data_IF_587202112382
#
_entry.id   IF_587202112382
#
_cell.length_a   1.000
_cell.length_b   1.000
_cell.length_c   1.000
_cell.angle_alpha   90.00
_cell.angle_beta   90.00
_cell.angle_gamma   90.00
#
_symmetry.space_group_name_H-M   'P 1'
#
loop_
_entity.id
_entity.type
_entity.pdbx_description
1 polymer ?
#
# COMPACT_ATOMS: atom_id res chain seq x y z
N UNK A 1 13.26 30.12 6.64
CA UNK A 1 14.77 30.34 5.53
C UNK A 1 15.27 28.92 5.86
N UNK A 2 14.84 28.40 4.88
CA UNK A 2 15.74 26.67 4.82
C UNK A 2 16.67 27.01 3.35
N UNK A 3 17.74 26.33 3.43
CA UNK A 3 18.61 26.29 2.40
C UNK A 3 19.10 24.80 2.27
N UNK A 4 19.56 24.01 0.92
CA UNK A 4 19.71 23.02 0.97
C UNK A 4 20.78 21.96 1.24
N UNK A 5 20.92 20.27 1.50
CA UNK A 5 22.25 19.75 1.21
C UNK A 5 23.31 19.53 0.59
N UNK A 6 24.33 19.52 0.90
CA UNK A 6 25.70 19.86 0.29
C UNK A 6 26.32 18.38 1.11
N UNK A 7 27.03 17.50 0.33
CA UNK A 7 28.16 16.44 0.62
C UNK A 7 29.17 16.80 -0.35
N UNK A 8 30.53 16.45 -0.06
CA UNK A 8 32.04 16.84 -0.94
C UNK A 8 32.48 14.85 -1.02
N UNK A 9 33.26 15.59 -2.23
CA UNK A 9 33.66 14.54 -3.63
C UNK A 9 34.83 13.44 -2.91
N UNK A 10 35.38 12.87 -3.09
CA UNK A 10 36.09 11.80 -2.97
C UNK A 10 36.84 11.48 -4.79
N UNK A 11 37.63 11.74 -4.51
CA UNK A 11 38.97 11.78 -6.29
C UNK A 11 39.18 10.56 -6.33
N UNK A 12 39.04 10.45 -8.09
CA UNK A 12 39.43 8.75 -7.93
C UNK A 12 41.14 8.90 -8.46
N UNK A 13 41.19 7.54 -8.38
CA UNK A 13 42.68 6.86 -8.87
C UNK A 13 41.99 6.07 -10.09
N UNK A 14 42.88 5.97 -11.11
CA UNK A 14 42.74 5.17 -12.20
C UNK A 14 44.49 4.18 -11.96
N UNK A 15 43.67 3.05 -12.06
CA UNK A 15 45.05 2.52 -13.15
C UNK A 15 44.74 0.73 -13.41
N UNK A 16 44.67 -0.23 -14.27
CA UNK A 16 45.31 -1.34 -14.32
C UNK A 16 44.13 -2.12 -14.88
N UNK A 17 44.12 -2.59 -16.36
CA UNK A 17 43.88 -3.85 -16.73
C UNK A 17 44.63 -5.08 -16.84
N UNK A 18 44.00 -6.25 -16.88
CA UNK A 18 44.41 -7.11 -17.74
C UNK A 18 43.23 -8.49 -18.12
N UNK A 19 43.58 -8.31 -19.18
CA UNK A 19 43.21 -9.78 -19.88
C UNK A 19 41.89 -10.48 -19.53
N UNK A 20 41.08 -10.93 -21.12
CA UNK A 20 40.04 -11.61 -21.19
C UNK A 20 40.23 -13.37 -20.85
N UNK A 21 39.48 -13.53 -20.14
CA UNK A 21 38.44 -15.39 -19.86
C UNK A 21 37.54 -15.37 -20.39
N UNK A 22 37.20 -15.59 -21.47
CA UNK A 22 36.41 -15.91 -21.75
C UNK A 22 35.21 -17.44 -21.07
N UNK A 23 34.53 -16.70 -19.90
CA UNK A 23 34.05 -17.83 -19.46
C UNK A 23 32.37 -17.73 -20.17
N UNK A 24 32.16 -18.83 -20.63
CA UNK A 24 30.67 -19.39 -21.09
C UNK A 24 29.84 -19.48 -20.30
N UNK A 25 29.02 -18.87 -19.64
CA UNK A 25 28.20 -18.86 -18.83
C UNK A 25 26.73 -19.28 -19.31
N UNK A 26 26.64 -20.39 -19.27
CA UNK A 26 25.16 -20.44 -20.00
C UNK A 26 23.99 -20.30 -19.18
N UNK A 27 23.27 -19.47 -19.47
CA UNK A 27 22.27 -18.51 -18.70
C UNK A 27 21.16 -19.63 -18.73
N UNK A 28 20.89 -20.17 -17.83
CA UNK A 28 19.83 -20.92 -17.19
C UNK A 28 18.76 -20.10 -17.35
N UNK A 29 17.71 -19.23 -18.26
CA UNK A 29 16.33 -18.91 -18.54
C UNK A 29 15.39 -20.01 -17.96
N UNK A 30 15.79 -19.83 -16.37
CA UNK A 30 14.27 -20.06 -15.53
C UNK A 30 13.08 -19.37 -15.96
N UNK A 31 12.08 -20.09 -17.48
CA UNK A 31 10.70 -18.98 -17.60
C UNK A 31 9.96 -19.17 -16.35
N UNK A 32 10.14 -18.33 -15.18
CA UNK A 32 9.07 -18.03 -14.42
C UNK A 32 8.24 -17.75 -15.23
N UNK A 33 6.84 -18.87 -15.13
CA UNK A 33 5.43 -18.20 -15.43
C UNK A 33 5.13 -17.82 -13.86
N UNK A 34 5.14 -16.29 -14.55
CA UNK A 34 3.95 -15.59 -13.32
C UNK A 34 2.82 -16.43 -13.40
N UNK A 35 2.02 -17.04 -12.68
CA UNK A 35 0.90 -17.01 -12.39
C UNK A 35 0.59 -16.32 -11.58
N UNK A 36 -0.42 -15.65 -12.76
CA UNK A 36 -1.81 -14.36 -12.22
C UNK A 36 -2.01 -14.61 -10.72
N UNK A 37 -1.86 -14.56 -10.01
CA UNK A 37 -2.92 -14.06 -8.22
C UNK A 37 -4.26 -14.77 -8.94
N UNK A 38 -4.44 -15.73 -8.80
CA UNK A 38 -5.72 -16.42 -8.71
C UNK A 38 -6.99 -16.12 -8.17
N UNK A 39 -7.50 -15.29 -8.56
CA UNK A 39 -9.21 -14.84 -7.73
C UNK A 39 -9.73 -15.85 -6.89
N UNK A 40 -9.73 -15.91 -5.63
CA UNK A 40 -9.82 -17.11 -5.03
C UNK A 40 -11.94 -16.95 -5.15
N UNK A 41 -12.22 -17.95 -5.67
CA UNK A 41 -13.21 -18.25 -6.37
C UNK A 41 -14.43 -19.49 -5.97
N UNK A 42 -15.33 -19.64 -5.20
CA UNK A 42 -15.94 -19.86 -4.13
C UNK A 42 -17.65 -19.38 -3.72
N UNK A 43 -18.10 -20.70 -2.84
CA UNK A 43 -19.55 -19.95 -1.81
C UNK A 43 -19.00 -19.00 -0.91
N UNK A 44 -19.82 -18.20 -0.84
CA UNK A 44 -19.93 -17.05 0.15
C UNK A 44 -21.25 -17.81 1.32
N UNK A 45 -20.65 -18.41 2.31
CA UNK A 45 -21.98 -19.04 3.27
C UNK A 45 -22.31 -18.09 4.09
N UNK A 46 -23.28 -17.88 5.27
CA UNK A 46 -23.74 -17.22 5.88
C UNK A 46 -24.37 -17.76 6.60
N UNK A 47 -26.05 -16.99 7.34
CA UNK A 47 -26.74 -17.61 8.25
C UNK A 47 -27.32 -18.54 8.04
N UNK A 48 -27.42 -19.86 8.54
CA UNK A 48 -28.01 -20.74 8.98
C UNK A 48 -27.20 -22.13 8.03
N UNK A 49 -26.06 -21.64 7.66
CA UNK A 49 -25.24 -21.90 6.38
C UNK A 49 -25.50 -21.76 4.61
N UNK A 50 -26.23 -20.87 4.40
CA UNK A 50 -27.19 -21.03 3.38
C UNK A 50 -25.84 -20.03 2.59
N UNK A 51 -26.27 -19.69 1.31
CA UNK A 51 -25.81 -19.53 0.42
C UNK A 51 -25.79 -17.61 -0.32
N UNK A 52 -24.92 -17.14 -0.29
CA UNK A 52 -24.95 -16.03 -1.23
C UNK A 52 -25.79 -16.32 -2.42
N UNK A 53 -26.69 -15.48 -3.15
CA UNK A 53 -27.24 -16.31 -4.46
C UNK A 53 -27.65 -15.07 -5.71
N UNK A 54 -27.67 -15.56 -6.37
CA UNK A 54 -28.20 -14.53 -7.40
C UNK A 54 -29.33 -15.32 -7.94
N UNK A 55 -30.28 -14.50 -7.69
CA UNK A 55 -31.74 -14.89 -7.85
C UNK A 55 -31.87 -15.67 -9.17
N UNK A 56 -32.46 -17.02 -8.82
CA UNK A 56 -32.61 -17.69 -10.55
C UNK A 56 -31.63 -18.05 -11.44
N UNK A 57 -30.37 -18.04 -11.19
CA UNK A 57 -29.31 -17.79 -11.42
C UNK A 57 -29.09 -16.50 -12.87
N UNK A 58 -29.97 -15.33 -12.68
CA UNK A 58 -30.34 -14.26 -13.76
C UNK A 58 -28.67 -13.16 -14.28
N UNK A 59 -28.51 -13.50 -14.82
CA UNK A 59 -27.09 -12.03 -15.17
C UNK A 59 -27.61 -10.86 -15.41
N UNK A 60 -28.96 -10.54 -15.60
CA UNK A 60 -29.41 -9.44 -15.81
C UNK A 60 -29.15 -8.13 -14.68
N UNK A 61 -28.34 -7.18 -15.10
CA UNK A 61 -28.74 -6.13 -14.30
C UNK A 61 -29.92 -5.66 -13.55
N UNK A 62 -29.87 -5.81 -11.97
CA UNK A 62 -31.20 -5.53 -11.13
C UNK A 62 -30.93 -6.64 -10.66
N UNK A 63 -30.28 -7.48 -10.84
CA UNK A 63 -31.14 -9.15 -10.33
C UNK A 63 -30.64 -8.83 -8.98
N UNK A 64 -31.67 -9.44 -7.86
CA UNK A 64 -31.71 -9.73 -6.61
C UNK A 64 -30.43 -11.01 -6.46
N UNK A 65 -29.87 -10.71 -5.12
CA UNK A 65 -28.80 -10.89 -4.55
C UNK A 65 -29.49 -11.68 -3.18
N UNK A 66 -29.88 -12.80 -2.86
CA UNK A 66 -30.61 -13.67 -2.04
C UNK A 66 -30.07 -14.67 -1.47
N UNK A 67 -30.36 -14.99 -0.31
CA UNK A 67 -29.93 -16.56 0.92
C UNK A 67 -30.26 -17.39 0.18
N UNK A 68 -29.70 -18.44 0.09
CA UNK A 68 -30.18 -19.74 -0.59
C UNK A 68 -29.55 -20.88 -0.12
N UNK A 69 -30.24 -21.97 -0.12
CA UNK A 69 -29.56 -23.05 0.18
C UNK A 69 -28.56 -23.58 -0.86
N UNK A 70 -27.43 -23.90 -0.66
CA UNK A 70 -26.43 -24.43 -1.26
C UNK A 70 -26.35 -24.98 -2.33
N UNK A 71 -26.50 -24.95 -3.43
CA UNK A 71 -26.90 -25.77 -4.29
C UNK A 71 -25.69 -25.73 -5.82
N UNK A 72 -24.69 -25.65 -5.65
CA UNK A 72 -23.27 -25.50 -6.15
C UNK A 72 -23.10 -25.16 -7.89
N UNK A 73 -24.62 -23.92 -7.91
CA UNK A 73 -24.74 -23.64 -9.48
C UNK A 73 -23.60 -22.39 -9.47
N UNK A 74 -23.59 -22.04 -10.62
CA UNK A 74 -23.14 -20.65 -10.90
C UNK A 74 -23.42 -19.12 -10.53
N UNK A 75 -24.83 -19.34 -9.74
CA UNK A 75 -25.38 -18.40 -9.37
C UNK A 75 -24.72 -18.10 -7.69
N UNK A 76 -23.98 -19.15 -7.04
CA UNK A 76 -23.48 -19.18 -6.14
C UNK A 76 -21.95 -19.04 -5.94
N UNK A 77 -21.85 -18.92 -7.10
CA UNK A 77 -20.03 -18.49 -7.43
C UNK A 77 -19.38 -17.42 -7.44
N UNK A 78 -18.97 -17.05 -5.97
CA UNK A 78 -18.34 -15.46 -6.45
C UNK A 78 -16.88 -16.15 -6.08
N UNK A 79 -16.29 -14.64 -7.17
CA UNK A 79 -14.86 -14.50 -7.11
C UNK A 79 -14.81 -13.08 -6.22
N UNK A 80 -13.68 -13.24 -5.67
CA UNK A 80 -12.93 -12.15 -4.46
C UNK A 80 -11.82 -12.14 -5.34
N UNK A 81 -11.61 -11.20 -6.68
CA UNK A 81 -10.53 -10.63 -7.11
C UNK A 81 -9.65 -9.78 -6.19
N UNK A 82 -9.61 -9.37 -5.19
CA UNK A 82 -8.91 -8.73 -4.71
C UNK A 82 -8.98 -7.28 -4.85
N UNK A 83 -9.55 -6.49 -5.47
CA UNK A 83 -9.44 -5.17 -6.15
C UNK A 83 -11.06 -4.76 -5.84
N UNK A 84 -11.32 -5.31 -4.71
CA UNK A 84 -12.36 -4.77 -3.54
C UNK A 84 -13.72 -5.05 -4.35
N UNK A 85 -13.88 -5.86 -5.26
CA UNK A 85 -15.37 -6.15 -6.51
C UNK A 85 -15.28 -8.02 -5.78
N UNK A 86 -16.55 -8.13 -5.23
CA UNK A 86 -17.24 -9.47 -5.33
C UNK A 86 -18.19 -9.81 -6.60
N UNK A 87 -17.72 -10.73 -7.20
CA UNK A 87 -18.34 -10.75 -8.50
C UNK A 87 -19.18 -12.45 -8.64
N UNK A 88 -19.82 -12.38 -8.95
CA UNK A 88 -20.66 -13.55 -10.12
C UNK A 88 -21.51 -13.46 -11.20
N UNK A 89 -21.25 -14.50 -12.04
CA UNK A 89 -22.05 -14.47 -13.14
C UNK A 89 -20.99 -13.98 -14.33
N UNK A 90 -20.11 -13.28 -14.08
CA UNK A 90 -19.27 -12.21 -14.55
C UNK A 90 -19.62 -10.15 -14.61
N UNK A 91 -20.64 -10.41 -13.37
CA UNK A 91 -21.26 -8.92 -12.49
C UNK A 91 -20.81 -8.73 -11.51
N UNK A 92 -20.62 -7.70 -10.64
CA UNK A 92 -20.41 -7.20 -9.31
C UNK A 92 -21.64 -7.62 -8.15
N UNK A 93 -21.22 -7.85 -7.08
CA UNK A 93 -22.43 -7.18 -6.03
C UNK A 93 -22.11 -5.79 -5.66
N UNK A 94 -23.54 -5.39 -5.77
CA UNK A 94 -23.86 -3.72 -5.87
C UNK A 94 -24.90 -3.29 -4.72
N UNK A 95 -24.80 -2.47 -4.15
CA UNK A 95 -25.25 -1.31 -3.39
C UNK A 95 -26.58 -0.68 -4.60
N UNK A 96 -28.11 -0.61 -4.49
CA UNK A 96 -28.87 -0.44 -5.29
C UNK A 96 -28.68 1.13 -5.38
N UNK A 97 -28.61 1.52 -6.50
CA UNK A 97 -28.42 3.33 -6.31
C UNK A 97 -27.97 3.78 -5.63
N UNK A 98 -26.27 2.94 -5.41
CA UNK A 98 -25.47 3.96 -4.29
C UNK A 98 -25.66 4.03 -3.17
N UNK A 99 -27.31 3.42 -2.79
CA UNK A 99 -27.66 3.55 -1.27
C UNK A 99 -26.54 3.54 0.13
N UNK A 100 -27.02 4.25 1.01
CA UNK A 100 -26.12 4.06 2.35
C UNK A 100 -26.75 4.25 3.45
N UNK A 101 -28.00 4.01 3.54
CA UNK A 101 -29.31 4.23 4.48
C UNK A 101 -29.33 2.49 4.74
N UNK A 102 -29.42 2.25 6.29
CA UNK A 102 -29.90 0.86 6.29
C UNK A 102 -31.53 0.86 5.31
N UNK A 103 -31.07 -1.14 4.95
CA UNK A 103 -31.82 -1.52 4.14
C UNK A 103 -31.72 -1.68 2.86
N UNK A 104 -30.73 -0.40 2.43
CA UNK A 104 -30.41 -0.41 0.92
C UNK A 104 -29.83 -1.55 0.24
N UNK A 105 -30.75 -2.01 -0.43
CA UNK A 105 -31.24 -3.62 -1.20
C UNK A 105 -29.59 -3.84 -2.18
N UNK A 106 -29.20 -4.76 -2.23
CA UNK A 106 -28.05 -5.84 -2.90
C UNK A 106 -28.72 -6.03 -4.10
N UNK A 107 -27.57 -6.18 -5.42
CA UNK A 107 -28.42 -6.59 -6.35
C UNK A 107 -27.03 -7.13 -7.13
N UNK A 108 -27.31 -7.52 -7.85
CA UNK A 108 -26.09 -7.94 -9.35
C UNK A 108 -26.26 -6.67 -10.30
N UNK A 109 -24.71 -6.28 -10.62
CA UNK A 109 -24.42 -4.85 -11.56
C UNK A 109 -23.74 -5.19 -12.34
N UNK A 110 -23.31 -4.52 -13.60
CA UNK A 110 -22.21 -4.55 -14.32
C UNK A 110 -21.41 -3.91 -13.48
N UNK A 111 -19.94 -4.52 -13.45
CA UNK A 111 -18.90 -3.55 -12.79
C UNK A 111 -18.25 -2.75 -13.72
N UNK A 112 -18.45 -1.87 -12.45
CA UNK A 112 -18.30 -0.12 -12.89
C UNK A 112 -16.59 0.69 -11.89
N UNK A 113 -16.67 0.02 -10.71
CA UNK A 113 -15.62 0.13 -10.06
C UNK A 113 -16.34 1.45 -8.95
N UNK A 114 -17.48 1.36 -9.01
CA UNK A 114 -18.31 2.04 -8.16
C UNK A 114 -17.85 2.18 -6.94
N UNK A 115 -18.13 3.41 -5.76
CA UNK A 115 -17.94 3.01 -4.53
C UNK A 115 -19.12 1.92 -3.63
N UNK A 116 -20.30 2.11 -4.56
CA UNK A 116 -21.41 0.77 -4.00
C UNK A 116 -21.66 -0.71 -4.27
N UNK A 117 -20.35 -1.07 -4.71
CA UNK A 117 -19.60 -2.16 -5.62
C UNK A 117 -18.27 -2.36 -4.69
N UNK A 118 -17.85 -1.54 -4.19
CA UNK A 118 -16.70 -1.96 -3.30
C UNK A 118 -16.91 -2.62 -2.05
N UNK A 119 -15.96 -3.23 -1.56
CA UNK A 119 -16.35 -4.72 -0.63
C UNK A 119 -15.26 -4.70 0.04
N UNK A 120 -14.97 -5.12 1.61
CA UNK A 120 -13.72 -5.54 2.15
C UNK A 120 -14.86 -6.66 2.93
N UNK A 121 -13.91 -8.00 3.07
CA UNK A 121 -14.10 -9.03 3.50
C UNK A 121 -13.61 -9.17 5.13
N UNK A 122 -13.59 -9.08 6.63
CA UNK A 122 -12.89 -8.60 7.58
C UNK A 122 -12.60 -9.88 8.23
N UNK A 123 -11.73 -9.79 8.68
CA UNK A 123 -11.48 -11.25 10.20
C UNK A 123 -12.38 -11.78 10.46
N UNK A 124 -13.31 -10.76 11.18
CA UNK A 124 -14.60 -10.68 12.07
C UNK A 124 -15.57 -11.41 11.13
N UNK A 125 -15.26 -11.79 9.81
CA UNK A 125 -16.49 -12.09 9.06
C UNK A 125 -17.32 -11.41 8.50
N UNK A 126 -17.25 -10.11 8.38
CA UNK A 126 -18.29 -9.60 7.82
C UNK A 126 -18.07 -9.17 5.99
N UNK A 127 -18.87 -8.70 5.64
CA UNK A 127 -18.73 -8.43 4.38
C UNK A 127 -19.66 -6.78 4.47
N UNK A 128 -18.30 -5.77 3.92
CA UNK A 128 -18.65 -4.07 5.07
C UNK A 128 -18.20 -3.59 3.32
N UNK A 129 -19.66 -2.87 2.96
CA UNK A 129 -19.13 -1.29 2.03
C UNK A 129 -18.95 -0.45 2.39
N UNK A 130 -17.31 -0.17 2.39
CA UNK A 130 -16.61 1.02 3.21
C UNK A 130 -17.13 2.40 2.73
N UNK A 131 -17.84 2.97 1.63
CA UNK A 131 -18.57 3.74 1.08
C UNK A 131 -19.84 4.08 2.10
N UNK A 132 -20.59 3.17 2.33
CA UNK A 132 -21.67 3.65 3.11
C UNK A 132 -21.58 2.92 4.99
N UNK A 133 -20.05 2.53 5.31
CA UNK A 133 -19.85 2.37 6.62
C UNK A 133 -20.89 1.23 7.12
N UNK A 134 -21.39 0.00 6.45
CA UNK A 134 -22.24 -1.22 6.34
C UNK A 134 -22.23 -2.01 6.54
N UNK A 135 -22.76 -3.53 6.73
CA UNK A 135 -22.15 -4.73 6.07
C UNK A 135 -23.53 -5.43 5.29
N UNK A 136 -22.80 -6.42 4.90
CA UNK A 136 -23.96 -7.07 4.25
C UNK A 136 -24.86 -8.13 4.77
N UNK A 137 -26.40 -7.68 4.95
CA UNK A 137 -26.92 -8.20 6.13
C UNK A 137 -28.31 -9.09 5.11
N UNK A 138 -28.66 -10.14 5.87
CA UNK A 138 -29.66 -11.25 5.96
C UNK A 138 -30.72 -10.17 6.55
N UNK A 139 -32.13 -9.42 5.27
CA UNK A 139 -32.63 -9.04 6.16
C UNK A 139 -33.32 -9.59 6.98
N UNK A 140 -33.66 -8.87 8.24
CA UNK A 140 -34.79 -9.29 9.25
C UNK A 140 -34.54 -10.64 9.81
N UNK A 141 -33.10 -10.91 9.70
CA UNK A 141 -32.48 -12.09 10.16
C UNK A 141 -33.26 -13.28 9.90
N UNK A 142 -33.80 -13.25 8.65
CA UNK A 142 -34.22 -14.68 8.27
C UNK A 142 -33.99 -15.26 7.20
N UNK A 143 -33.72 -17.15 7.81
CA UNK A 143 -33.05 -17.55 7.56
C UNK A 143 -34.05 -18.51 6.08
N UNK A 144 -35.00 -18.06 5.81
CA UNK A 144 -35.79 -18.56 4.32
C UNK A 144 -35.08 -18.48 3.06
N UNK A 145 -35.71 -19.54 2.27
CA UNK A 145 -34.62 -19.40 0.62
C UNK A 145 -35.51 -18.16 0.30
N UNK A 146 -34.91 -17.60 -0.51
CA UNK A 146 -35.12 -16.07 -0.82
C UNK A 146 -35.16 -14.71 -0.44
N UNK A 147 -34.66 -15.13 0.76
CA UNK A 147 -34.32 -13.62 1.73
C UNK A 147 -33.28 -12.73 1.08
N UNK A 148 -33.95 -11.38 0.56
CA UNK A 148 -32.95 -10.37 0.01
C UNK A 148 -31.86 -10.02 1.13
N UNK A 149 -30.74 -9.65 0.47
CA UNK A 149 -29.65 -9.16 0.91
C UNK A 149 -29.73 -7.63 1.09
N UNK A 150 -29.65 -6.68 2.23
CA UNK A 150 -29.72 -5.48 1.95
C UNK A 150 -27.77 -5.03 3.01
N UNK A 151 -28.03 -3.38 2.68
CA UNK A 151 -26.83 -3.19 4.04
C UNK A 151 -27.32 -2.56 4.88
N UNK A 152 -27.05 -3.15 6.03
CA UNK A 152 -27.37 -2.89 7.68
C UNK A 152 -25.78 -2.10 8.22
N UNK A 153 -26.04 -0.78 9.43
CA UNK A 153 -25.00 -0.76 10.30
C UNK A 153 -24.44 -2.24 10.85
N UNK A 154 -23.50 -2.39 11.17
CA UNK A 154 -23.05 -3.40 11.12
C UNK A 154 -23.12 -3.73 12.82
N UNK A 155 -23.67 -4.46 13.26
CA UNK A 155 -23.65 -4.86 14.70
C UNK A 155 -23.36 -6.30 15.14
N UNK A 156 -22.53 -6.96 14.13
CA UNK A 156 -21.65 -8.41 14.55
C UNK A 156 -23.20 -9.40 15.00
N UNK A 157 -23.92 -9.17 14.97
CA UNK A 157 -24.94 -10.25 14.25
C UNK A 157 -24.82 -11.63 13.88
N UNK A 158 -25.42 -12.44 13.63
CA UNK A 158 -24.99 -13.82 12.93
C UNK A 158 -25.79 -13.67 11.52
N UNK A 159 -26.64 -12.55 11.04
CA UNK A 159 -27.12 -12.34 9.61
C UNK A 159 -25.70 -11.41 9.20
N UNK A 160 -25.01 -11.28 9.32
CA UNK A 160 -24.08 -9.99 8.96
C UNK A 160 -22.58 -10.85 8.89
N UNK A 161 -22.52 -12.57 9.50
CA UNK A 161 -21.40 -13.08 8.98
C UNK A 161 -21.29 -13.99 8.03
N UNK A 162 -20.22 -13.79 7.06
CA UNK A 162 -20.58 -14.50 5.75
C UNK A 162 -19.02 -15.47 6.17
N UNK A 163 -18.80 -16.67 5.86
CA UNK A 163 -17.69 -17.05 5.14
C UNK A 163 -17.02 -17.14 3.79
N UNK A 164 -16.71 -16.15 3.15
CA UNK A 164 -16.43 -15.68 1.52
C UNK A 164 -15.15 -16.77 1.34
N UNK A 165 -14.75 -17.32 0.24
CA UNK A 165 -13.99 -17.19 -0.02
C UNK A 165 -12.79 -16.02 -0.25
N UNK A 166 -11.70 -16.22 0.48
CA UNK A 166 -10.64 -15.39 0.70
C UNK A 166 -9.74 -14.62 -0.33
N UNK A 167 -10.28 -14.30 -0.92
CA UNK A 167 -9.55 -13.01 -1.90
C UNK A 167 -9.10 -12.57 -1.26
N UNK A 168 -7.94 -11.54 -1.66
CA UNK A 168 -6.92 -11.01 -0.66
C UNK A 168 -7.45 -10.14 -0.39
N UNK A 169 -8.47 -9.87 0.29
CA UNK A 169 -9.25 -8.63 0.91
C UNK A 169 -10.02 -8.98 2.03
N UNK A 170 -9.60 -9.75 2.83
CA UNK A 170 -10.26 -10.23 4.52
C UNK A 170 -9.11 -10.87 5.39
N UNK A 171 -9.02 -10.27 5.92
CA UNK A 171 -7.76 -10.96 7.01
C UNK A 171 -6.34 -11.36 6.76
N UNK A 172 -6.30 -11.95 5.53
CA UNK A 172 -5.42 -12.28 5.29
C UNK A 172 -4.65 -10.98 4.57
N UNK A 173 -3.44 -10.72 4.59
CA UNK A 173 -2.35 -9.79 4.27
C UNK A 173 -1.94 -10.40 2.78
N UNK A 174 -2.26 -9.29 1.54
CA UNK A 174 -2.28 -9.99 0.02
C UNK A 174 -0.80 -10.34 0.15
N UNK A 175 0.42 -10.18 0.74
CA UNK A 175 1.76 -10.70 0.37
C UNK A 175 2.37 -10.78 1.50
N UNK A 176 2.07 -11.22 2.58
CA UNK A 176 2.97 -11.73 3.59
C UNK A 176 3.47 -10.16 4.39
N UNK A 177 3.01 -9.09 4.33
CA UNK A 177 3.09 -8.03 4.52
C UNK A 177 2.67 -7.51 6.13
N UNK A 178 3.22 -7.11 6.60
CA UNK A 178 2.91 -6.94 8.31
C UNK A 178 1.62 -5.95 9.25
N UNK A 179 1.58 -5.37 7.87
CA UNK A 179 0.52 -4.06 8.44
C UNK A 179 -0.95 -4.11 7.48
N UNK A 180 -1.84 -4.63 7.95
CA UNK A 180 -3.10 -4.59 7.41
C UNK A 180 -3.72 -3.26 6.86
N UNK A 181 -4.64 -3.15 6.03
CA UNK A 181 -5.43 -1.97 5.50
C UNK A 181 -5.83 -1.16 6.52
N UNK A 182 -6.47 -2.16 7.21
CA UNK A 182 -7.43 -1.18 8.32
C UNK A 182 -6.39 -0.70 9.36
N UNK A 183 -5.27 -1.48 9.15
CA UNK A 183 -4.30 -0.18 10.29
C UNK A 183 -3.18 0.51 9.43
N UNK A 184 -3.39 0.27 8.12
CA UNK A 184 -2.82 1.84 7.36
C UNK A 184 -3.79 2.55 7.54
N UNK A 185 -5.22 2.08 7.24
CA UNK A 185 -6.37 3.29 7.41
C UNK A 185 -5.94 4.22 9.03
N UNK A 186 -5.78 3.43 10.38
CA UNK A 186 -5.91 4.01 11.26
C UNK A 186 -4.42 4.27 11.88
N UNK A 187 -3.57 4.56 10.62
CA UNK A 187 -2.01 5.46 10.76
C UNK A 187 -2.49 6.56 9.91
N UNK A 188 -3.13 6.56 9.11
CA UNK A 188 -3.32 7.72 7.99
C UNK A 188 -4.89 7.85 7.57
N UNK A 189 -5.62 8.58 9.16
CA UNK A 189 -6.77 9.06 8.98
C UNK A 189 -7.26 9.99 7.73
N UNK A 190 -6.13 10.78 7.68
CA UNK A 190 -6.87 12.39 6.26
C UNK A 190 -5.59 11.97 5.15
N UNK A 191 -5.50 10.74 4.80
CA UNK A 191 -4.66 10.50 3.77
C UNK A 191 -5.04 11.18 2.76
N UNK A 192 -4.33 11.48 1.35
CA UNK A 192 -4.95 12.07 -0.05
C UNK A 192 -5.24 10.29 -0.80
N UNK A 193 -5.96 10.77 -1.09
CA UNK A 193 -6.57 9.42 -2.13
C UNK A 193 -6.07 8.96 -2.90
N UNK A 194 -4.80 9.58 -3.38
CA UNK A 194 -3.32 9.07 -4.40
C UNK A 194 -2.90 8.14 -3.59
N UNK A 195 -2.69 7.65 -2.39
CA UNK A 195 -2.31 6.82 -1.29
C UNK A 195 -2.84 6.04 -1.26
N UNK A 196 -2.90 4.83 -2.35
CA UNK A 196 -3.53 3.71 -1.51
C UNK A 196 -3.05 2.70 -0.98
N UNK A 197 -3.45 1.98 -0.03
CA UNK A 197 -2.80 0.61 0.38
C UNK A 197 -2.19 -0.55 -0.50
N UNK A 198 -3.34 -0.63 -1.61
CA UNK A 198 -3.09 -1.51 -2.79
C UNK A 198 -2.12 -1.14 -3.63
N UNK A 199 -1.52 0.53 -4.09
CA UNK A 199 -0.42 0.67 -4.19
C UNK A 199 1.03 0.72 -3.40
N UNK A 200 0.71 0.50 -1.89
CA UNK A 200 1.80 0.41 -1.30
C UNK A 200 2.38 -1.18 -1.37
N UNK A 201 1.29 -2.26 -1.21
CA UNK A 201 1.01 -3.57 -1.03
C UNK A 201 1.69 -3.88 -2.29
N UNK A 202 1.44 -3.27 -3.59
CA UNK A 202 1.81 -3.65 -5.13
C UNK A 202 3.33 -3.33 -5.55
N UNK A 203 4.15 -2.10 -4.14
CA UNK A 203 5.47 -1.88 -4.47
C UNK A 203 6.30 -2.81 -4.12
N UNK A 204 6.13 -3.45 -2.81
CA UNK A 204 6.51 -4.32 -1.82
C UNK A 204 7.30 -5.45 -2.67
N UNK A 205 6.60 -5.77 -3.71
CA UNK A 205 7.71 -6.83 -4.81
C UNK A 205 9.00 -6.52 -5.55
N UNK A 206 8.78 -4.85 -5.20
CA UNK A 206 10.40 -4.70 -5.49
C UNK A 206 11.49 -4.08 -4.70
N UNK A 207 11.40 -4.89 -3.18
CA UNK A 207 11.76 -5.13 -2.23
C UNK A 207 11.79 -5.97 -0.99
N UNK A 208 11.73 -7.35 -1.65
CA UNK A 208 11.39 -8.61 -1.17
C UNK A 208 11.81 -8.68 0.19
N UNK A 209 13.00 -7.86 0.57
CA UNK A 209 13.22 -8.30 2.31
C UNK A 209 12.65 -6.92 2.66
N UNK A 210 12.20 -5.89 2.57
CA UNK A 210 11.57 -5.09 3.68
C UNK A 210 10.60 -5.85 4.18
N UNK A 211 10.17 -5.78 5.50
CA UNK A 211 9.68 -6.18 6.25
C UNK A 211 9.31 -7.54 6.38
N UNK A 212 10.21 -8.73 6.34
CA UNK A 212 9.60 -9.78 6.05
C UNK A 212 11.08 -10.66 6.16
N UNK A 213 12.25 -9.69 7.15
CA UNK A 213 13.63 -9.98 7.56
C UNK A 213 13.80 -9.96 8.91
N UNK A 214 13.89 -10.59 9.60
CA UNK A 214 13.85 -10.72 11.52
C UNK A 214 12.60 -11.57 11.68
N UNK A 215 12.85 -11.46 13.01
CA UNK A 215 11.34 -11.51 13.77
C UNK A 215 10.34 -10.61 13.55
N UNK A 216 8.96 -10.78 13.77
CA UNK A 216 7.61 -10.52 13.83
C UNK A 216 7.80 -9.24 14.27
N UNK A 217 8.72 -9.11 15.10
CA UNK A 217 8.66 -7.93 15.82
C UNK A 217 9.38 -7.07 15.32
N UNK A 218 10.54 -7.80 14.51
CA UNK A 218 11.67 -7.00 13.72
C UNK A 218 10.72 -6.48 12.13
N UNK A 219 10.36 -6.94 11.81
CA UNK A 219 9.33 -6.92 10.55
C UNK A 219 7.99 -5.69 10.96
N UNK A 220 7.98 -5.88 12.47
CA UNK A 220 6.35 -4.96 12.52
C UNK A 220 7.20 -3.44 12.25
N UNK A 221 8.41 -3.37 13.46
CA UNK A 221 9.20 -2.30 13.62
C UNK A 221 9.75 -1.92 12.47
N UNK A 222 10.28 -2.50 11.50
CA UNK A 222 10.50 -1.38 10.13
C UNK A 222 9.17 -1.39 9.53
N UNK A 223 8.49 -1.95 9.12
CA UNK A 223 7.12 -1.16 8.58
C UNK A 223 6.59 -0.08 9.30
N UNK A 224 6.43 -0.07 10.76
CA UNK A 224 5.83 1.70 11.51
C UNK A 224 7.14 2.18 11.29
N UNK A 225 8.61 2.38 11.44
CA UNK A 225 9.73 2.79 10.78
C UNK A 225 9.70 3.57 9.92
N UNK A 226 9.12 3.17 8.37
CA UNK A 226 9.20 3.41 7.49
C UNK A 226 7.71 4.68 7.12
N UNK A 227 6.58 3.56 7.59
CA UNK A 227 5.37 4.76 7.60
C UNK A 227 5.88 6.23 8.18
N UNK A 228 6.14 5.83 9.73
CA UNK A 228 6.10 7.07 10.51
C UNK A 228 7.11 7.87 9.93
N UNK A 229 7.90 7.40 9.15
CA UNK A 229 8.63 8.50 8.63
C UNK A 229 8.31 9.45 7.48
N UNK A 230 7.51 8.24 6.47
CA UNK A 230 6.30 8.57 5.45
C UNK A 230 5.81 9.87 6.04
N UNK A 231 4.82 9.49 7.38
CA UNK A 231 3.94 10.40 7.59
C UNK A 231 4.22 11.56 7.44
N UNK A 232 6.00 11.86 8.42
CA UNK A 232 6.63 13.29 9.19
C UNK A 232 6.70 14.04 7.59
N UNK A 233 7.17 13.10 6.84
CA UNK A 233 7.56 13.95 4.86
C UNK A 233 6.44 14.37 4.60
N UNK A 234 5.28 14.01 4.68
CA UNK A 234 3.87 13.88 4.16
C UNK A 234 2.96 15.00 4.65
N UNK A 235 3.04 15.05 5.78
CA UNK A 235 1.85 15.90 7.01
C UNK A 235 0.44 14.66 6.90
N UNK A 236 1.50 13.04 7.34
CA UNK A 236 0.03 12.40 7.17
C UNK A 236 0.04 11.33 5.59
N UNK A 237 0.49 11.52 4.61
CA UNK A 237 -0.16 11.49 3.02
C UNK A 237 -0.99 11.99 3.28
N UNK A 238 -0.80 13.92 3.37
CA UNK A 238 -1.67 14.55 3.19
C UNK A 238 -1.01 15.14 1.80
N UNK A 239 0.13 15.53 1.54
CA UNK A 239 1.15 16.30 0.45
C UNK A 239 1.23 15.06 -0.56
N UNK A 240 0.95 15.06 -1.84
CA UNK A 240 1.68 14.59 -2.49
C UNK A 240 2.99 15.21 -3.01
N UNK A 241 2.89 15.99 -3.39
CA UNK A 241 3.77 16.84 -3.59
C UNK A 241 4.69 17.93 -2.94
N UNK A 242 6.32 18.59 -2.76
CA UNK A 242 6.56 19.61 -2.33
C UNK A 242 5.59 21.14 -2.19
N UNK A 243 5.02 21.53 -1.23
CA UNK A 243 3.80 22.79 -1.46
C UNK A 243 4.38 24.14 -1.18
N UNK A 244 6.23 24.63 -1.16
CA UNK A 244 7.24 25.71 -1.45
C UNK A 244 7.45 25.26 -3.10
N UNK A 245 5.91 26.38 -3.93
CA UNK A 245 6.64 26.16 -5.40
C UNK A 245 7.63 27.10 -5.95
N UNK A 246 7.82 27.89 -5.08
CA UNK A 246 9.37 28.46 -5.06
C UNK A 246 10.39 27.97 -4.97
N UNK A 247 10.56 27.09 -4.46
CA UNK A 247 11.79 26.52 -4.40
C UNK A 247 11.86 25.00 -5.30
N UNK A 248 11.27 24.79 -6.53
CA UNK A 248 10.98 23.89 -7.49
C UNK A 248 12.16 24.35 -8.47
N UNK A 249 13.11 25.02 -9.24
CA UNK A 249 14.00 25.70 -9.33
C UNK A 249 14.95 25.10 -9.07
N UNK A 250 15.27 24.80 -7.57
CA UNK A 250 16.21 24.52 -6.97
C UNK A 250 16.69 23.17 -7.30
N UNK A 251 16.05 22.20 -7.14
CA UNK A 251 16.06 20.54 -7.71
C UNK A 251 16.85 19.75 -9.00
N UNK A 252 17.59 21.25 -9.70
CA UNK A 252 18.11 20.35 -10.73
C UNK A 252 19.73 20.96 -10.70
N UNK A 253 20.22 19.71 -10.77
CA UNK A 253 21.68 20.12 -10.35
C UNK A 253 22.72 19.83 -11.85
N UNK A 254 23.26 20.96 -12.31
CA UNK A 254 23.64 20.83 -13.91
C UNK A 254 24.88 20.40 -13.91
N UNK A 255 25.43 20.02 -12.45
CA UNK A 255 26.46 19.69 -12.81
C UNK A 255 26.47 17.88 -12.79
N UNK A 256 25.81 17.09 -12.91
CA UNK A 256 25.26 15.83 -13.57
C UNK A 256 25.60 15.96 -15.38
N UNK A 257 26.19 15.38 -15.62
CA UNK A 257 26.30 14.76 -17.48
C UNK A 257 24.84 14.72 -17.87
N UNK A 258 23.77 14.76 -17.36
CA UNK A 258 22.24 13.85 -17.61
C UNK A 258 21.56 15.20 -17.74
N UNK A 259 22.12 16.43 -16.93
CA UNK A 259 21.36 17.61 -16.91
C UNK A 259 20.02 17.12 -16.46
N UNK A 260 18.86 17.69 -16.94
CA UNK A 260 17.64 18.20 -16.23
C UNK A 260 16.34 18.31 -17.32
N UNK A 261 16.20 16.60 -18.11
CA UNK A 261 15.63 17.10 -19.47
C UNK A 261 14.35 16.92 -19.71
N UNK A 262 13.55 16.28 -18.16
CA UNK A 262 12.24 17.04 -17.58
C UNK A 262 12.02 18.95 -17.51
N UNK A 263 13.21 19.40 -17.38
CA UNK A 263 13.07 20.70 -17.20
C UNK A 263 13.47 20.83 -15.83
N UNK A 264 14.17 22.21 -15.39
CA UNK A 264 14.41 22.60 -14.59
C UNK A 264 14.15 22.61 -13.20
N UNK A 265 12.71 22.81 -13.22
CA UNK A 265 11.75 22.90 -12.34
C UNK A 265 11.00 21.84 -11.95
N UNK A 266 11.34 20.33 -12.69
CA UNK A 266 10.51 19.44 -12.61
C UNK A 266 11.48 18.16 -11.29
N UNK A 267 12.01 18.46 -10.53
CA UNK A 267 12.60 17.42 -9.50
C UNK A 267 12.32 17.91 -8.38
N UNK A 268 11.45 18.98 -7.82
CA UNK A 268 10.73 18.66 -6.72
C UNK A 268 10.54 17.87 -5.59
N UNK A 269 10.09 17.61 -4.56
CA UNK A 269 9.71 16.62 -3.60
C UNK A 269 8.08 15.71 -4.46
N UNK A 270 8.21 15.17 -4.27
CA UNK A 270 6.95 13.54 -4.96
C UNK A 270 6.99 12.50 -3.56
N UNK A 271 5.85 11.87 -3.40
CA UNK A 271 5.43 10.98 -3.30
C UNK A 271 5.94 10.47 -1.83
N UNK A 272 5.79 9.24 -0.81
CA UNK A 272 6.11 9.11 -0.03
C UNK A 272 7.07 9.62 1.39
N UNK A 273 8.55 9.71 0.16
CA UNK A 273 9.57 10.12 0.61
C UNK A 273 10.21 11.72 0.05
N UNK A 274 9.34 12.00 -0.23
CA UNK A 274 9.48 13.65 -1.19
C UNK A 274 10.77 13.61 -1.77
N UNK A 275 10.81 12.55 -2.50
CA UNK A 275 11.90 12.31 -3.62
C UNK A 275 12.05 13.77 -4.27
N UNK A 276 13.65 14.11 -4.34
CA UNK A 276 13.59 15.57 -4.81
C UNK A 276 15.37 15.34 -5.32
N UNK A 277 15.67 15.96 -6.19
CA UNK A 277 16.70 16.10 -7.23
C UNK A 277 17.10 15.57 -8.30
N UNK A 278 16.97 15.67 -9.46
CA UNK A 278 17.57 14.84 -10.45
C UNK A 278 18.32 13.80 -10.60
N UNK A 279 19.50 13.75 -9.53
CA UNK A 279 20.19 12.65 -9.72
C UNK A 279 19.25 11.89 -8.70
N UNK A 280 18.37 11.67 -7.94
CA UNK A 280 17.98 11.27 -7.28
C UNK A 280 16.82 10.44 -8.43
N UNK A 281 15.88 11.33 -8.72
CA UNK A 281 15.11 10.91 -10.06
C UNK A 281 16.21 9.51 -10.66
N UNK A 282 17.08 9.67 -11.26
CA UNK A 282 17.80 9.37 -12.15
C UNK A 282 18.16 7.77 -11.57
N UNK A 283 18.79 8.32 -9.98
CA UNK A 283 18.99 6.09 -9.47
C UNK A 283 17.76 5.57 -8.96
N UNK A 284 16.56 6.53 -8.39
CA UNK A 284 15.63 5.78 -8.34
C UNK A 284 15.23 5.30 -9.24
N UNK A 285 15.03 5.64 -10.39
CA UNK A 285 14.53 5.07 -12.12
C UNK A 285 15.23 3.96 -12.19
N UNK A 286 16.87 4.27 -12.25
CA UNK A 286 17.42 3.04 -12.92
C UNK A 286 17.32 1.96 -12.13
N UNK A 287 17.12 1.97 -10.68
CA UNK A 287 17.19 0.67 -9.86
C UNK A 287 15.90 0.46 -10.06
N UNK A 288 14.67 0.77 -10.23
CA UNK A 288 12.96 0.80 -10.61
C UNK A 288 12.95 0.32 -11.84
N UNK A 289 13.86 0.20 -12.81
CA UNK A 289 13.35 -0.01 -14.11
C UNK A 289 12.63 1.06 -14.56
N UNK A 290 12.18 2.19 -14.46
CA UNK A 290 11.29 3.06 -14.57
C UNK A 290 12.39 4.47 -14.89
N UNK A 291 11.45 5.06 -15.99
CA UNK A 291 12.38 6.41 -16.27
C UNK A 291 11.51 7.76 -15.45
N UNK A 292 12.22 7.60 -14.75
CA UNK A 292 11.92 9.08 -13.77
C UNK A 292 12.98 10.46 -13.87
N UNK A 293 14.03 10.44 -14.64
CA UNK A 293 14.54 11.15 -14.88
C UNK A 293 14.05 11.74 -15.96
N UNK A 294 12.98 11.49 -17.25
CA UNK A 294 12.69 12.26 -17.90
C UNK A 294 11.09 12.18 -17.94
N UNK A 295 10.67 11.26 -16.97
CA UNK A 295 9.21 11.71 -16.23
C UNK A 295 9.04 11.68 -14.81
N UNK A 296 9.35 12.36 -14.52
CA UNK A 296 9.46 12.35 -12.71
C UNK A 296 7.41 12.88 -12.45
N UNK A 297 6.89 12.95 -13.32
CA UNK A 297 5.77 13.08 -12.58
C UNK A 297 4.94 12.09 -12.32
N UNK A 298 5.40 10.47 -12.83
CA UNK A 298 4.81 9.91 -12.64
C UNK A 298 4.68 9.41 -10.99
N UNK A 299 5.68 9.87 -10.39
CA UNK A 299 6.17 9.85 -8.55
C UNK A 299 4.84 9.93 -7.86
N UNK A 300 3.89 11.51 -8.26
CA UNK A 300 2.88 11.85 -8.33
C UNK A 300 1.33 11.58 -9.40
N UNK A 301 1.84 10.47 -10.05
CA UNK A 301 0.33 10.47 -10.75
C UNK A 301 0.06 8.96 -10.60
N UNK A 302 1.25 8.22 -9.93
CA UNK A 302 1.17 6.44 -9.63
C UNK A 302 1.34 6.24 -8.12
N UNK A 303 0.48 5.54 -7.82
CA UNK A 303 0.75 5.75 -6.42
C UNK A 303 2.11 4.17 -6.05
N UNK A 304 1.64 3.49 -6.91
CA UNK A 304 2.58 2.35 -6.90
C UNK A 304 4.15 2.96 -6.87
N UNK A 305 4.08 3.26 -8.59
CA UNK A 305 6.03 3.93 -8.47
C UNK A 305 6.40 4.87 -7.20
N UNK A 306 5.03 5.44 -6.72
CA UNK A 306 5.21 6.48 -5.33
C UNK A 306 5.88 5.80 -4.26
N UNK A 307 5.48 4.87 -4.16
CA UNK A 307 5.49 4.20 -3.08
C UNK A 307 6.62 2.92 -3.40
N UNK A 308 6.89 2.68 -4.63
CA UNK A 308 8.50 2.65 -5.05
C UNK A 308 9.39 3.27 -4.83
N UNK A 309 9.13 4.15 -5.05
CA UNK A 309 10.68 5.01 -4.59
C UNK A 309 11.05 5.75 -3.40
N UNK A 310 9.76 5.67 -2.77
CA UNK A 310 10.00 5.48 -0.70
C UNK A 310 10.43 4.35 -0.72
N UNK A 311 10.31 3.06 -0.64
CA UNK A 311 10.76 1.97 -1.04
C UNK A 311 12.69 1.59 -0.76
N UNK A 312 12.91 2.36 -2.69
CA UNK A 312 14.12 2.41 -3.06
C UNK A 312 15.01 3.36 -1.81
N UNK A 313 14.33 4.23 -1.26
CA UNK A 313 15.19 5.22 -0.30
C UNK A 313 15.43 4.43 0.88
N UNK A 314 14.35 3.68 1.61
CA UNK A 314 14.77 2.85 3.04
C UNK A 314 15.55 2.05 2.44
N UNK A 315 15.32 0.80 1.38
CA UNK A 315 16.30 -0.06 1.35
C UNK A 315 17.72 0.08 0.93
N UNK A 316 18.43 1.45 0.15
CA UNK A 316 19.31 0.96 -0.48
C UNK A 316 19.67 2.51 -0.42
N UNK A 317 19.35 3.53 0.43
CA UNK A 317 19.87 4.99 0.55
C UNK A 317 20.97 5.44 1.90
N UNK A 318 21.82 5.62 1.85
CA UNK A 318 22.23 5.90 3.87
C UNK A 318 21.83 7.48 3.97
N UNK A 319 21.94 8.58 2.70
CA UNK A 319 21.37 9.42 2.87
C UNK A 319 22.75 10.33 3.56
N UNK A 320 22.50 11.20 4.93
CA UNK A 320 23.42 11.69 5.52
C UNK A 320 23.87 10.66 6.88
N UNK A 321 23.77 9.53 6.51
CA UNK A 321 23.67 8.25 7.47
C UNK A 321 24.85 7.82 7.49
N UNK A 322 25.35 6.63 7.73
CA UNK A 322 25.68 5.62 7.98
C UNK A 322 25.53 4.02 7.11
N UNK A 323 24.02 4.06 6.97
CA UNK A 323 23.59 2.83 6.98
C UNK A 323 22.03 3.13 6.30
N UNK A 324 21.73 1.83 5.89
CA UNK A 324 20.15 2.18 5.21
C UNK A 324 19.33 2.24 6.45
N UNK A 325 18.39 2.84 6.33
CA UNK A 325 17.16 2.69 7.59
C UNK A 325 16.56 1.00 7.58
N UNK A 326 16.35 0.42 6.42
CA UNK A 326 16.34 -0.89 6.51
C UNK A 326 16.73 -1.53 7.56
N UNK A 327 18.56 -1.47 7.31
CA UNK A 327 19.53 -2.18 7.95
C UNK A 327 19.72 -1.57 9.01
N UNK A 328 19.19 -0.09 9.55
CA UNK A 328 18.96 0.35 10.94
C UNK A 328 18.05 -0.85 11.86
N UNK A 329 16.96 -0.82 11.06
CA UNK A 329 15.57 -1.51 11.80
C UNK A 329 16.27 -3.31 11.88
N UNK A 330 16.39 -3.68 10.78
CA UNK A 330 16.79 -5.43 11.37
C UNK A 330 18.15 -5.86 11.91
N UNK A 331 18.98 -4.87 11.92
CA UNK A 331 20.35 -5.11 12.86
C UNK A 331 19.93 -4.29 13.83
N UNK A 332 18.72 -3.92 14.66
CA UNK A 332 18.79 -3.28 16.09
C UNK A 332 19.51 -2.21 15.98
N UNK A 333 20.05 -1.02 15.11
CA UNK A 333 21.02 -0.16 15.63
C UNK A 333 19.87 1.05 15.69
N UNK A 334 18.35 0.95 15.76
CA UNK A 334 17.06 1.81 15.98
C UNK A 334 17.19 2.96 14.89
N UNK A 335 15.96 3.13 15.49
CA UNK A 335 14.56 4.21 14.82
C UNK A 335 15.55 5.38 14.13
N UNK A 336 16.25 6.05 15.38
CA UNK A 336 17.48 7.56 15.38
C UNK A 336 18.10 7.35 14.16
N UNK A 337 18.89 6.15 13.83
CA UNK A 337 19.51 6.36 12.71
C UNK A 337 18.96 5.62 11.36
N UNK A 338 17.65 5.84 11.65
CA UNK A 338 16.57 5.95 10.07
C UNK A 338 16.46 7.63 9.65
N UNK A 339 16.06 8.23 10.80
CA UNK A 339 15.67 9.77 10.67
C UNK A 339 17.28 10.23 10.19
N UNK A 340 18.68 9.74 11.15
CA UNK A 340 19.61 10.60 10.59
C UNK A 340 19.99 10.11 8.66
N UNK A 341 19.36 8.91 8.51
CA UNK A 341 19.30 8.69 7.06
C UNK A 341 18.54 9.20 6.10
N UNK A 342 17.79 9.91 6.30
CA UNK A 342 16.36 10.46 5.66
C UNK A 342 16.60 12.02 5.57
N UNK A 343 17.29 12.63 7.36
CA UNK A 343 16.81 14.15 7.18
C UNK A 343 18.58 14.34 8.41
N UNK A 344 19.05 14.03 8.78
CA UNK A 344 19.97 13.94 9.99
C UNK A 344 20.89 14.87 9.94
N UNK A 345 21.17 15.94 8.50
CA UNK A 345 22.19 16.63 8.64
C UNK A 345 21.40 17.80 9.17
N UNK A 346 19.75 17.99 8.99
CA UNK A 346 19.03 18.98 9.05
C UNK A 346 18.18 19.01 10.46
N UNK A 347 18.47 17.75 11.08
CA UNK A 347 17.73 17.15 12.43
C UNK A 347 18.13 16.81 13.68
N UNK A 348 19.22 15.93 13.43
CA UNK A 348 20.41 15.04 14.58
C UNK A 348 20.81 16.56 14.93
N UNK A 349 21.73 15.74 16.06
CA UNK A 349 23.05 16.48 16.87
C UNK A 349 21.85 17.93 17.55
N UNK A 350 21.16 17.62 17.81
CA UNK A 350 20.54 18.62 18.46
C UNK A 350 19.95 19.99 17.74
N UNK A 351 20.49 19.64 16.43
CA UNK A 351 19.84 20.94 14.90
C UNK A 351 18.23 21.05 15.15
N UNK A 352 17.19 19.86 15.15
CA UNK A 352 15.79 20.15 15.29
C UNK A 352 15.90 19.03 16.24
N UNK A 353 15.33 19.47 17.47
CA UNK A 353 14.89 18.49 18.33
C UNK A 353 13.40 17.80 18.60
N UNK A 354 12.48 19.44 17.40
CA UNK A 354 10.80 19.24 17.52
C UNK A 354 10.67 18.02 16.20
N UNK A 355 10.98 18.16 15.49
CA UNK A 355 11.31 17.01 14.19
C UNK A 355 11.73 15.67 14.58
N UNK A 356 12.70 15.43 15.06
CA UNK A 356 12.94 14.74 15.59
C UNK A 356 12.12 13.49 16.37
N UNK A 357 11.73 14.62 17.48
CA UNK A 357 10.46 14.01 18.43
C UNK A 357 9.21 14.00 17.31
N UNK A 358 8.55 14.89 16.78
CA UNK A 358 7.43 14.49 15.87
C UNK A 358 7.72 13.25 14.92
N UNK A 359 8.62 12.85 14.31
CA UNK A 359 9.16 11.41 13.63
C UNK A 359 8.53 10.16 14.86
N UNK A 360 9.34 10.22 16.47
CA UNK A 360 9.65 9.18 17.25
C UNK A 360 7.85 9.42 17.71
N UNK A 361 7.55 10.44 17.79
CA UNK A 361 5.70 10.20 18.28
C UNK A 361 5.13 9.87 17.56
N UNK A 362 4.77 9.57 16.17
CA UNK A 362 4.76 8.82 14.79
C UNK A 362 4.57 7.44 14.85
N UNK A 363 6.40 7.61 15.09
CA UNK A 363 6.95 5.44 15.39
C UNK A 363 5.99 4.64 16.03
N UNK A 364 6.55 5.62 17.48
CA UNK A 364 5.63 5.24 19.07
C UNK A 364 3.96 4.76 18.53
N UNK A 365 3.33 5.65 17.68
CA UNK A 365 1.73 5.84 17.70
C UNK A 365 1.95 4.29 16.46
N UNK A 366 2.45 3.96 15.48
CA UNK A 366 2.72 3.00 14.60
C UNK A 366 2.81 1.71 15.55
N UNK A 367 3.62 1.75 16.04
CA UNK A 367 4.66 0.42 16.80
C UNK A 367 3.23 -0.05 17.62
N UNK A 368 2.37 1.06 18.33
CA UNK A 368 1.40 0.60 18.88
C UNK A 368 0.42 -0.06 18.21
N UNK A 369 -0.32 0.16 17.18
CA UNK A 369 -0.90 0.20 16.26
C UNK A 369 -0.65 -1.34 15.67
N UNK A 370 0.50 -1.48 15.58
CA UNK A 370 1.10 -2.96 15.64
C UNK A 370 1.01 -3.89 16.82
N UNK A 371 0.69 -3.56 17.88
CA UNK A 371 1.39 -4.21 18.87
C UNK A 371 2.29 -4.71 19.37
N UNK A 372 3.43 -4.04 19.09
CA UNK A 372 5.07 -4.23 19.13
C UNK A 372 5.80 -3.07 19.83
N UNK A 373 6.75 -3.25 20.70
CA UNK A 373 7.77 -2.22 21.41
C UNK A 373 8.17 -1.51 20.70
N UNK A 374 8.51 -0.46 20.48
CA UNK A 374 9.14 0.67 19.49
C UNK A 374 10.63 0.40 19.27
N UNK A 375 11.29 -0.09 20.63
CA UNK A 375 12.72 -0.99 20.95
C UNK A 375 13.57 0.51 21.50
N UNK A 376 14.68 0.14 21.04
CA UNK A 376 15.78 1.23 21.89
C UNK A 376 16.27 2.36 20.47
N UNK A 377 17.46 2.99 20.94
CA UNK A 377 17.69 4.01 20.33
C UNK A 377 16.85 4.98 19.37
N UNK A 378 15.45 5.66 19.73
CA UNK A 378 15.02 6.20 19.21
C UNK A 378 14.91 7.40 18.28
N UNK A 379 16.59 8.27 19.08
CA UNK A 379 16.07 9.43 18.62
C UNK A 379 18.03 9.18 18.23
N UNK A 380 17.97 10.85 17.43
CA UNK A 380 19.32 11.59 17.00
C UNK A 380 19.63 12.64 17.41
#
# INVERSE_FOLDING_TARGET
MRLPLVMPRRGRRVLGRPALGVVLAAVLSALFTVTPAQAATGQITGLAGKCLDVAGANSANGTAVQLYDCNGTGAQSWSNSGDGTLRALGKCLDVVDRGTADGAAVQLWDCSGGANQQWVVTAAHDIVNPAANKCLDVRDNNSANGTRLQIWTCTGAANQKWNAPAGNGGGGNPSGFVVSEAQFNQMFPNRNGFYTYQGLTAALSAYPGFATTGSDTTRKQEAAAFLANVSHETGGLVYVVEQNTANYPTYCDWSQSYGCPAGQAAYYGRGPIQLSWNFNYKAAGDALGIDLLDNPWLVQNDSAVAWKTGLWYWNTQSGPGTMTPHNAMVNGAGFGQTIRSINGSLECDGRNPAQVQSRVDAYQRFTSILGVSPGANLYC
#
